data_IF_061755885348
#
_entry.id   IF_061755885348
#
_cell.length_a   1.000
_cell.length_b   1.000
_cell.length_c   1.000
_cell.angle_alpha   90.00
_cell.angle_beta   90.00
_cell.angle_gamma   90.00
#
_symmetry.space_group_name_H-M   'P 1'
#
loop_
_entity.id
_entity.type
_entity.pdbx_description
1 polymer ?
#
# COMPACT_ATOMS: atom_id res chain seq x y z
N UNK A 1 0.10 -17.48 7.75
CA UNK A 1 1.00 -16.60 7.12
C UNK A 1 0.50 -14.88 7.16
N UNK A 2 0.47 -13.92 7.83
CA UNK A 2 0.27 -13.21 7.87
C UNK A 2 0.56 -12.23 6.56
N UNK A 3 0.44 -11.35 5.71
CA UNK A 3 0.87 -11.16 4.80
C UNK A 3 1.49 -10.30 4.64
N UNK A 4 2.95 -10.92 4.33
CA UNK A 4 4.15 -9.85 4.66
C UNK A 4 4.30 -8.29 4.14
N UNK A 5 3.11 -8.22 3.27
CA UNK A 5 2.74 -7.17 2.07
C UNK A 5 2.16 -6.24 3.28
N UNK A 6 0.85 -6.93 3.62
CA UNK A 6 -0.03 -5.72 4.38
C UNK A 6 0.71 -4.80 5.38
N UNK A 7 1.08 -5.59 6.33
CA UNK A 7 1.67 -5.11 7.40
C UNK A 7 3.10 -3.99 7.30
N UNK A 8 3.71 -3.77 6.24
CA UNK A 8 4.98 -2.80 5.83
C UNK A 8 3.95 -1.69 5.44
N UNK A 9 3.06 -1.66 4.71
CA UNK A 9 2.10 -0.88 3.85
C UNK A 9 1.10 -0.28 4.72
N UNK A 10 0.05 -0.78 5.39
CA UNK A 10 -0.47 -0.53 7.06
C UNK A 10 0.20 0.57 7.39
N UNK A 11 1.25 0.31 8.31
CA UNK A 11 2.25 1.26 8.73
C UNK A 11 2.86 2.15 8.26
N UNK A 12 3.17 2.22 6.65
CA UNK A 12 3.77 3.34 5.56
C UNK A 12 2.66 4.83 5.76
N UNK A 13 1.22 3.38 5.77
CA UNK A 13 0.52 4.56 5.09
C UNK A 13 -0.19 5.53 6.11
N UNK A 14 -0.14 4.75 7.21
CA UNK A 14 -0.69 5.70 8.59
C UNK A 14 0.27 6.80 9.43
N UNK A 15 1.58 5.83 9.15
CA UNK A 15 2.47 6.96 9.58
C UNK A 15 2.50 8.17 8.46
N UNK A 16 2.33 8.51 7.53
CA UNK A 16 2.59 9.36 6.38
C UNK A 16 1.02 10.27 7.11
N UNK A 17 -0.11 9.44 7.04
CA UNK A 17 -0.98 10.18 7.27
C UNK A 17 -1.35 10.80 8.93
N UNK A 18 -0.84 10.09 9.79
CA UNK A 18 -0.09 11.10 11.13
C UNK A 18 0.90 11.95 11.46
N UNK A 19 1.54 11.96 10.30
CA UNK A 19 2.60 13.07 9.53
C UNK A 19 2.45 14.32 9.18
N UNK A 20 1.43 14.00 8.45
CA UNK A 20 1.27 15.39 6.98
C UNK A 20 1.61 15.44 6.37
N UNK A 21 2.49 14.21 5.92
CA UNK A 21 3.48 14.35 5.01
C UNK A 21 3.75 13.04 3.87
N UNK A 22 3.59 13.72 2.62
CA UNK A 22 3.83 12.61 1.67
C UNK A 22 5.17 12.47 1.52
N UNK A 23 6.55 12.73 2.33
CA UNK A 23 7.46 11.67 2.45
C UNK A 23 7.82 10.25 2.76
N UNK A 24 8.22 9.26 2.17
CA UNK A 24 7.99 7.67 2.63
C UNK A 24 8.82 7.41 3.64
N UNK A 25 8.48 6.57 3.99
CA UNK A 25 9.58 5.84 5.64
C UNK A 25 11.01 5.86 5.04
N UNK A 26 11.85 6.50 6.20
CA UNK A 26 13.39 6.14 6.07
C UNK A 26 14.05 4.26 6.29
N UNK A 27 14.75 4.39 6.32
CA UNK A 27 15.04 2.70 5.77
C UNK A 27 15.38 2.32 6.97
N UNK A 28 15.90 3.18 8.27
CA UNK A 28 15.90 2.75 9.47
C UNK A 28 14.08 2.28 9.60
N UNK A 29 13.61 3.35 9.71
CA UNK A 29 12.40 2.85 9.75
C UNK A 29 11.50 1.61 9.01
N UNK A 30 11.87 1.00 8.09
CA UNK A 30 11.54 -0.13 7.13
C UNK A 30 12.18 -1.08 7.65
N UNK A 31 13.24 -1.06 8.20
CA UNK A 31 14.10 -2.24 9.43
C UNK A 31 13.92 -2.68 10.20
N UNK A 32 13.23 -1.00 11.40
CA UNK A 32 12.51 -1.39 12.46
C UNK A 32 11.51 -2.20 12.19
N UNK A 33 10.03 -1.54 11.27
CA UNK A 33 9.03 -2.51 11.30
C UNK A 33 9.16 -3.96 10.67
N UNK A 34 10.39 -4.34 9.90
CA UNK A 34 10.95 -5.96 9.52
C UNK A 34 11.07 -6.60 10.83
N UNK A 35 11.84 -5.68 12.30
CA UNK A 35 12.48 -6.08 13.44
C UNK A 35 11.10 -6.30 14.28
N UNK A 36 9.83 -5.25 14.27
CA UNK A 36 8.91 -5.69 14.65
C UNK A 36 8.32 -6.70 13.98
N UNK A 37 7.81 -7.16 12.60
CA UNK A 37 7.43 -8.26 12.61
C UNK A 37 8.16 -9.46 13.02
N UNK A 38 9.09 -9.61 12.79
CA UNK A 38 10.23 -10.45 13.40
C UNK A 38 9.99 -10.92 14.72
N UNK A 39 9.57 -10.05 15.46
CA UNK A 39 8.94 -10.35 16.78
C UNK A 39 7.97 -10.86 17.27
N UNK A 40 7.10 -10.52 16.59
CA UNK A 40 5.26 -11.20 15.84
C UNK A 40 4.32 -10.19 16.65
N UNK A 41 5.35 -8.54 16.51
CA UNK A 41 4.21 -7.17 17.40
C UNK A 41 3.20 -7.49 15.84
N UNK A 42 1.82 -7.12 16.77
CA UNK A 42 0.73 -7.25 16.26
C UNK A 42 0.40 -5.87 15.29
N UNK A 43 0.23 -5.57 14.39
CA UNK A 43 -0.31 -4.88 13.63
C UNK A 43 -1.12 -3.53 14.50
N UNK A 44 -2.02 -3.76 15.09
CA UNK A 44 -2.73 -2.86 15.69
C UNK A 44 -2.13 -2.69 16.78
N UNK A 45 -0.98 -2.94 17.57
CA UNK A 45 -0.01 -2.01 18.57
C UNK A 45 0.69 -1.42 17.66
N UNK A 46 0.87 -1.75 16.21
CA UNK A 46 2.16 -0.55 15.79
C UNK A 46 1.38 0.91 15.35
N UNK A 47 0.68 0.49 15.11
CA UNK A 47 -0.66 1.23 14.06
C UNK A 47 -1.05 2.22 15.58
N UNK A 48 -1.96 1.76 16.82
CA UNK A 48 -1.92 2.40 18.34
C UNK A 48 -0.79 3.39 19.06
N UNK A 49 0.81 2.94 19.03
CA UNK A 49 1.76 3.27 19.31
C UNK A 49 2.07 4.19 18.54
N UNK A 50 1.87 4.23 17.09
CA UNK A 50 2.18 5.88 15.90
C UNK A 50 1.17 6.34 16.32
N UNK A 51 -0.14 6.27 16.71
CA UNK A 51 -0.92 7.41 17.17
C UNK A 51 -1.04 8.03 18.07
N UNK A 52 -0.73 6.99 19.77
CA UNK A 52 -0.61 7.35 20.85
C UNK A 52 0.90 8.74 21.04
N UNK A 53 2.09 8.06 19.99
CA UNK A 53 3.34 8.98 20.11
C UNK A 53 3.07 10.56 19.07
N UNK A 54 2.19 10.40 18.50
CA UNK A 54 2.20 11.55 18.03
C UNK A 54 0.99 12.15 18.55
N UNK A 55 0.05 12.07 19.45
CA UNK A 55 -0.63 12.62 20.52
C UNK A 55 0.30 13.14 21.10
N UNK A 56 0.82 12.28 22.08
CA UNK A 56 2.02 12.93 23.19
C UNK A 56 2.70 14.34 22.55
N UNK A 57 3.07 13.92 21.07
CA UNK A 57 4.21 14.78 20.76
C UNK A 57 3.25 15.96 20.57
N UNK A 58 2.05 16.28 19.92
CA UNK A 58 0.99 17.54 20.23
C UNK A 58 0.80 18.08 20.94
N UNK A 59 0.51 17.54 22.24
CA UNK A 59 0.32 18.02 23.29
C UNK A 59 1.42 18.69 24.07
N UNK A 60 2.57 18.93 23.64
CA UNK A 60 3.68 19.32 23.92
C UNK A 60 3.69 21.21 23.71
N UNK A 61 3.64 21.76 24.83
CA UNK A 61 4.04 23.24 25.07
C UNK A 61 4.78 24.29 23.74
N UNK A 62 5.56 23.49 23.43
CA UNK A 62 6.71 23.66 22.78
C UNK A 62 7.56 22.78 21.63
N UNK A 63 7.45 23.32 20.62
CA UNK A 63 7.58 22.06 19.29
C UNK A 63 8.34 22.66 18.66
N UNK A 64 9.71 22.08 18.63
CA UNK A 64 10.91 22.55 18.41
C UNK A 64 11.24 21.79 17.73
N UNK A 65 10.89 20.46 17.30
CA UNK A 65 11.03 19.62 16.24
C UNK A 65 10.44 18.80 15.91
N UNK A 66 10.05 18.47 14.19
CA UNK A 66 9.18 17.25 14.30
C UNK A 66 9.45 15.70 14.23
N UNK A 67 8.33 14.88 14.64
CA UNK A 67 8.00 13.34 14.33
C UNK A 67 8.75 13.37 13.02
N UNK A 68 9.59 12.67 12.25
CA UNK A 68 9.77 12.54 11.26
C UNK A 68 10.61 10.68 10.65
N UNK A 69 10.43 10.20 12.15
CA UNK A 69 10.58 8.64 12.03
C UNK A 69 10.21 8.14 12.76
N UNK A 70 9.89 6.44 12.73
CA UNK A 70 8.99 5.64 13.33
C UNK A 70 9.87 5.37 14.36
N UNK A 71 11.02 5.31 14.26
CA UNK A 71 12.35 5.13 15.76
C UNK A 71 11.90 5.93 16.63
N UNK A 72 11.11 7.22 16.66
CA UNK A 72 10.34 8.50 17.56
C UNK A 72 9.26 7.19 18.02
N UNK A 73 8.43 6.77 17.69
CA UNK A 73 7.03 5.27 17.78
C UNK A 73 7.40 4.46 18.35
N UNK A 74 9.03 4.17 18.60
CA UNK A 74 8.89 2.81 18.92
C UNK A 74 8.79 2.27 20.05
N UNK A 75 8.88 2.98 21.14
CA UNK A 75 8.77 2.36 22.46
C UNK A 75 7.45 2.83 22.93
N UNK A 76 6.28 3.50 21.99
CA UNK A 76 4.97 3.40 22.22
C UNK A 76 4.70 2.16 21.36
N UNK A 77 4.95 1.38 20.57
CA UNK A 77 4.42 0.43 19.51
C UNK A 77 4.89 -0.84 20.59
N UNK A 78 6.11 -0.95 21.49
CA UNK A 78 6.53 -1.93 22.07
C UNK A 78 5.41 -2.04 23.26
N UNK A 79 5.24 -0.76 24.21
CA UNK A 79 3.89 -0.47 25.12
C UNK A 79 2.47 -0.63 24.71
N UNK A 80 2.42 -0.87 23.73
CA UNK A 80 1.30 -0.97 22.61
C UNK A 80 0.92 -2.11 22.54
N UNK A 81 2.40 -3.00 22.46
CA UNK A 81 2.41 -4.63 22.30
C UNK A 81 2.36 -5.15 23.60
N UNK A 82 2.83 -4.91 24.48
CA UNK A 82 3.38 -5.62 25.92
C UNK A 82 1.56 -5.28 26.68
N UNK A 83 0.85 -3.72 26.44
CA UNK A 83 -0.58 -4.23 26.90
C UNK A 83 -1.45 -4.92 26.52
N UNK A 84 -1.52 -5.50 24.99
CA UNK A 84 -2.31 -6.26 24.17
C UNK A 84 -1.90 -7.72 24.52
N UNK A 85 -0.71 -8.15 24.96
CA UNK A 85 -0.26 -9.51 25.54
C UNK A 85 -1.04 -9.38 26.89
N UNK A 86 -0.51 -8.32 27.78
CA UNK A 86 -1.05 -8.91 29.32
C UNK A 86 -2.96 -8.85 28.68
N UNK A 87 -3.59 -8.07 28.26
CA UNK A 87 -4.96 -7.84 28.03
C UNK A 87 -5.84 -9.42 27.55
N UNK A 88 -4.73 -10.30 26.73
CA UNK A 88 -5.17 -11.41 26.16
C UNK A 88 -4.24 -12.67 27.09
N UNK A 89 -3.82 -12.35 27.94
CA UNK A 89 -3.43 -13.23 29.09
C UNK A 89 -4.67 -13.23 30.44
N UNK A 90 -5.55 -11.82 30.66
CA UNK A 90 -6.30 -11.39 31.52
C UNK A 90 -7.87 -11.95 31.29
N UNK A 91 -8.07 -12.17 29.70
CA UNK A 91 -9.64 -11.86 28.79
C UNK A 91 -10.00 -13.56 28.35
N UNK A 92 -9.33 -14.73 29.41
CA UNK A 92 -10.08 -16.06 28.66
C UNK A 92 -11.46 -15.82 29.40
N UNK A 93 -12.00 -15.30 27.99
CA UNK A 93 -13.99 -15.32 28.23
C UNK A 93 -14.78 -14.15 28.22
N UNK A 94 -14.32 -13.58 27.03
CA UNK A 94 -15.61 -12.42 26.81
C UNK A 94 -15.51 -12.97 24.78
N UNK A 95 -16.65 -13.67 24.18
CA UNK A 95 -16.88 -13.31 22.81
C UNK A 95 -16.30 -12.06 21.97
N UNK A 96 -16.10 -12.37 21.06
CA UNK A 96 -15.91 -11.20 20.15
C UNK A 96 -16.90 -9.96 19.42
N UNK A 97 -16.92 -9.40 19.17
CA UNK A 97 -17.56 -8.48 18.25
C UNK A 97 -16.60 -7.54 17.58
N UNK A 98 -16.66 -7.39 16.41
CA UNK A 98 -16.40 -6.77 15.29
C UNK A 98 -15.54 -5.38 15.23
N UNK A 99 -14.53 -5.97 14.37
CA UNK A 99 -14.02 -4.78 13.20
C UNK A 99 -13.60 -4.96 12.26
N UNK A 100 -15.09 -6.25 11.44
CA UNK A 100 -14.84 -6.39 10.03
C UNK A 100 -15.21 -4.62 9.49
N UNK A 101 -14.40 -4.03 8.83
CA UNK A 101 -14.53 -3.26 7.50
C UNK A 101 -14.24 -4.31 6.58
N UNK A 102 -15.48 -4.90 6.19
CA UNK A 102 -15.34 -6.25 5.23
C UNK A 102 -15.82 -5.21 4.38
N UNK A 103 -15.50 -5.17 3.21
CA UNK A 103 -15.21 -4.41 1.56
C UNK A 103 -16.42 -5.32 1.54
N UNK A 104 -17.64 -4.39 1.01
CA UNK A 104 -18.94 -4.94 0.79
C UNK A 104 -19.10 -5.68 -1.00
N UNK A 105 -19.47 -6.70 -1.00
CA UNK A 105 -19.24 -6.64 -2.52
C UNK A 105 -19.91 -5.64 -3.79
N UNK A 106 -20.72 -4.91 -3.23
CA UNK A 106 -21.21 -3.47 -3.32
C UNK A 106 -20.28 -2.79 -3.64
N UNK A 107 -19.47 -2.34 -3.13
CA UNK A 107 -18.05 -1.79 -3.31
C UNK A 107 -17.14 -2.10 -3.84
N UNK A 108 -16.61 -3.69 -3.97
CA UNK A 108 -16.13 -4.15 -4.60
C UNK A 108 -16.28 -4.29 -6.01
N UNK A 109 -17.31 -4.46 -6.71
CA UNK A 109 -18.16 -4.70 -7.41
C UNK A 109 -18.45 -3.09 -8.32
N UNK A 110 -18.33 -1.75 -7.69
CA UNK A 110 -18.51 -0.52 -8.09
C UNK A 110 -16.72 -0.14 -8.36
N UNK A 111 -15.90 -0.65 -7.46
CA UNK A 111 -15.01 -0.05 -8.05
C UNK A 111 -14.56 -1.40 -9.18
N UNK A 112 -13.86 -2.23 -9.10
CA UNK A 112 -14.26 -3.27 -10.30
C UNK A 112 -14.49 -2.52 -11.75
N UNK A 113 -15.53 -1.61 -12.00
CA UNK A 113 -16.27 -1.48 -12.68
C UNK A 113 -15.63 0.16 -12.71
N UNK A 114 -15.40 1.09 -12.16
CA UNK A 114 -14.97 2.05 -11.97
C UNK A 114 -13.36 2.06 -12.95
N UNK A 115 -12.56 1.12 -12.22
CA UNK A 115 -11.11 0.94 -13.32
C UNK A 115 -11.12 0.38 -14.34
N UNK A 116 -12.38 -0.63 -14.60
CA UNK A 116 -12.73 -1.20 -16.17
C UNK A 116 -12.93 0.04 -16.98
N UNK A 117 -13.85 0.81 -16.76
CA UNK A 117 -14.20 2.49 -17.50
C UNK A 117 -12.95 3.42 -17.46
N UNK A 118 -12.62 3.50 -16.49
CA UNK A 118 -10.92 4.61 -16.71
C UNK A 118 -10.18 3.88 -17.60
N UNK A 119 -9.49 2.16 -17.69
CA UNK A 119 -8.63 1.89 -18.94
C UNK A 119 -9.63 2.15 -19.79
N UNK A 120 -10.71 1.57 -20.18
CA UNK A 120 -11.11 1.51 -21.83
C UNK A 120 -11.19 3.00 -21.94
N UNK A 121 -11.86 4.26 -21.31
CA UNK A 121 -11.68 5.50 -21.59
C UNK A 121 -9.97 5.79 -21.79
N UNK A 122 -9.21 5.36 -21.28
CA UNK A 122 -7.31 6.10 -20.92
C UNK A 122 -6.83 5.26 -21.79
N UNK A 123 -7.20 4.06 -22.64
CA UNK A 123 -6.62 2.99 -23.50
C UNK A 123 -6.22 3.95 -24.95
N UNK A 124 -6.77 4.64 -25.76
CA UNK A 124 -6.41 5.30 -26.60
C UNK A 124 -5.64 6.44 -26.55
N UNK A 125 -5.74 6.66 -25.34
CA UNK A 125 -4.57 7.80 -24.99
C UNK A 125 -3.01 7.09 -24.99
N UNK A 126 -3.23 5.93 -24.75
CA UNK A 126 -1.84 4.82 -24.34
C UNK A 126 -0.50 4.53 -25.35
N UNK A 127 0.30 4.87 -25.43
CA UNK A 127 1.02 3.95 -26.47
C UNK A 127 0.78 2.74 -26.55
N UNK A 128 0.73 2.53 -28.32
CA UNK A 128 0.38 1.76 -28.98
C UNK A 128 0.94 -0.09 -28.10
N UNK A 129 1.90 0.14 -27.80
CA UNK A 129 2.44 -1.34 -26.97
C UNK A 129 1.75 -1.38 -25.66
N UNK A 130 1.26 -0.80 -25.10
CA UNK A 130 0.01 -0.58 -23.82
C UNK A 130 -0.81 -0.65 -24.10
N UNK A 131 -1.87 -0.42 -25.18
CA UNK A 131 -3.16 -0.26 -25.57
C UNK A 131 -3.92 -1.72 -25.29
N UNK A 132 -3.47 -2.90 -25.80
CA UNK A 132 -3.74 -4.25 -25.45
C UNK A 132 -3.61 -4.59 -24.19
N UNK A 133 -3.05 -4.42 -23.26
CA UNK A 133 -2.86 -4.85 -21.69
C UNK A 133 -3.81 -4.13 -20.72
N UNK A 134 -4.23 -2.75 -21.17
CA UNK A 134 -5.28 -2.13 -20.53
C UNK A 134 -6.66 -2.40 -20.96
N UNK A 135 -6.88 -2.81 -22.64
CA UNK A 135 -8.00 -3.35 -23.15
C UNK A 135 -8.31 -4.71 -22.07
N UNK A 136 -7.37 -5.45 -22.30
CA UNK A 136 -7.54 -6.50 -21.65
C UNK A 136 -7.46 -6.52 -19.97
N UNK A 137 -7.16 -5.83 -19.10
CA UNK A 137 -7.21 -5.73 -18.31
C UNK A 137 -8.68 -5.15 -17.65
N UNK A 138 -9.47 -3.75 -18.67
CA UNK A 138 -10.92 -3.69 -18.69
C UNK A 138 -11.42 -4.85 -18.85
N UNK A 139 -11.66 -5.81 -19.38
CA UNK A 139 -12.02 -6.60 -20.34
C UNK A 139 -12.01 -8.14 -19.21
N UNK A 140 -11.54 -8.21 -18.25
CA UNK A 140 -10.59 -9.20 -17.41
C UNK A 140 -11.37 -8.24 -16.06
N UNK A 141 -11.67 -7.20 -15.45
CA UNK A 141 -11.90 -6.49 -14.69
C UNK A 141 -13.90 -6.71 -14.64
N UNK A 142 -14.29 -6.69 -15.82
CA UNK A 142 -15.93 -6.66 -16.41
C UNK A 142 -16.14 -8.21 -15.85
N UNK A 143 -15.43 -9.26 -16.43
CA UNK A 143 -15.64 -10.53 -15.99
C UNK A 143 -15.65 -11.14 -14.90
N UNK A 144 -14.75 -10.12 -14.02
CA UNK A 144 -14.60 -10.48 -12.58
C UNK A 144 -15.85 -9.85 -11.76
N UNK A 145 -16.53 -8.82 -12.28
CA UNK A 145 -17.80 -8.03 -12.25
C UNK A 145 -18.50 -9.45 -12.17
N UNK A 146 -18.94 -9.99 -13.42
CA UNK A 146 -19.96 -10.81 -13.58
C UNK A 146 -19.88 -12.01 -12.94
N UNK A 147 -18.42 -12.84 -12.41
CA UNK A 147 -18.05 -13.79 -11.80
C UNK A 147 -18.46 -13.38 -10.06
N UNK A 148 -18.58 -12.07 -9.25
CA UNK A 148 -18.85 -11.88 -8.11
C UNK A 148 -20.44 -11.90 -8.48
N UNK A 149 -21.39 -11.78 -9.08
CA UNK A 149 -22.66 -11.47 -9.25
C UNK A 149 -23.20 -13.00 -9.28
N UNK A 150 -22.16 -13.84 -9.84
CA UNK A 150 -23.21 -15.12 -9.95
C UNK A 150 -22.38 -16.08 -9.18
N UNK A 151 -21.53 -15.84 -8.06
CA UNK A 151 -21.00 -16.78 -6.69
C UNK A 151 -22.12 -17.22 -5.84
N UNK A 152 -22.20 -18.20 -5.82
CA UNK A 152 -22.89 -18.78 -4.56
C UNK A 152 -22.10 -18.67 -3.10
N UNK A 153 -22.58 -18.46 -1.98
CA UNK A 153 -22.06 -18.14 -0.72
C UNK A 153 -21.07 -19.09 -0.10
N UNK A 154 -20.89 -20.14 -0.44
CA UNK A 154 -20.06 -21.61 0.35
C UNK A 154 -18.78 -21.20 0.49
N UNK A 155 -18.13 -20.49 -0.56
CA UNK A 155 -16.78 -20.15 -0.56
C UNK A 155 -16.31 -19.37 0.84
N UNK A 156 -14.74 -19.22 1.65
CA UNK A 156 -14.64 -18.39 2.71
C UNK A 156 -14.16 -16.89 1.88
N UNK A 157 -15.04 -16.06 2.63
CA UNK A 157 -14.74 -14.43 1.84
C UNK A 157 -13.47 -13.87 1.54
N UNK A 158 -12.08 -14.54 2.93
CA UNK A 158 -10.97 -14.76 2.82
C UNK A 158 -10.23 -14.76 1.55
N UNK A 159 -10.53 -15.98 0.97
CA UNK A 159 -9.95 -16.55 -0.27
C UNK A 159 -10.12 -15.70 -1.57
N UNK A 160 -11.79 -15.52 -1.43
CA UNK A 160 -11.77 -14.44 -2.95
C UNK A 160 -11.32 -13.63 -2.72
N UNK A 161 -11.03 -12.40 -1.88
CA UNK A 161 -10.66 -11.48 -1.78
C UNK A 161 -8.58 -11.66 -2.08
N UNK A 162 -8.35 -12.49 -1.43
CA UNK A 162 -6.83 -12.54 -1.79
C UNK A 162 -6.99 -12.88 -3.42
N UNK A 163 -6.90 -13.89 -3.77
CA UNK A 163 -7.53 -14.56 -5.13
C UNK A 163 -7.67 -13.16 -6.25
N UNK A 164 -8.72 -12.69 -5.66
CA UNK A 164 -9.05 -11.35 -6.23
C UNK A 164 -7.93 -10.24 -6.22
N UNK A 165 -6.82 -9.90 -5.70
CA UNK A 165 -6.34 -8.81 -4.95
C UNK A 165 -5.13 -9.74 -5.75
N UNK A 166 -4.41 -10.99 -6.24
CA UNK A 166 -3.35 -11.58 -7.30
C UNK A 166 -3.76 -11.23 -8.24
N UNK A 167 -5.17 -11.64 -8.52
CA UNK A 167 -5.12 -11.33 -10.47
C UNK A 167 -5.12 -9.61 -10.62
N UNK A 168 -5.28 -9.22 -9.65
CA UNK A 168 -5.47 -7.33 -9.56
C UNK A 168 -4.03 -6.71 -10.05
N UNK A 169 -3.07 -7.42 -8.99
CA UNK A 169 -1.92 -7.63 -8.91
C UNK A 169 -0.87 -7.81 -10.56
N UNK A 170 -1.45 -9.04 -10.76
CA UNK A 170 -0.90 -9.20 -12.52
C UNK A 170 -1.81 -8.52 -13.62
N UNK A 171 -2.62 -7.83 -13.71
CA UNK A 171 -3.05 -6.72 -14.32
C UNK A 171 -2.26 -5.11 -14.35
N UNK A 172 -2.12 -4.99 -13.46
CA UNK A 172 -1.19 -3.53 -12.97
C UNK A 172 0.20 -4.08 -13.60
N UNK A 173 0.32 -5.02 -12.97
CA UNK A 173 1.92 -5.53 -13.58
C UNK A 173 2.35 -5.97 -15.04
N UNK A 174 1.34 -6.21 -15.99
CA UNK A 174 1.36 -6.26 -17.17
C UNK A 174 0.86 -4.92 -17.90
N UNK A 175 -0.14 -3.93 -17.23
CA UNK A 175 -0.05 -2.65 -17.82
C UNK A 175 1.24 -1.84 -17.85
N UNK A 176 1.85 -1.78 -16.34
CA UNK A 176 2.85 -0.72 -16.43
C UNK A 176 4.39 -1.88 -17.13
N UNK A 177 4.63 -2.97 -17.33
CA UNK A 177 5.47 -3.57 -18.09
C UNK A 177 5.48 -3.36 -19.74
N UNK A 178 4.06 -3.11 -20.17
CA UNK A 178 3.85 -2.53 -21.46
C UNK A 178 4.29 -0.87 -21.65
N UNK A 179 3.95 -0.40 -20.50
CA UNK A 179 3.84 0.79 -20.28
C UNK A 179 5.86 1.22 -20.46
N UNK A 180 6.26 0.68 -19.47
CA UNK A 180 7.91 1.03 -19.29
C UNK A 180 8.58 0.21 -20.85
N UNK A 181 8.07 -0.69 -21.43
CA UNK A 181 8.58 -1.14 -22.86
C UNK A 181 8.05 -0.03 -23.92
N UNK A 182 6.56 0.62 -23.64
CA UNK A 182 6.89 1.80 -24.57
C UNK A 182 7.50 3.34 -24.60
N UNK A 183 8.05 3.46 -23.14
CA UNK A 183 9.05 4.59 -23.16
C UNK A 183 10.04 4.45 -23.81
N UNK A 184 10.51 5.70 -24.40
CA UNK A 184 12.43 5.77 -25.19
C UNK A 184 13.23 5.54 -23.97
N UNK A 185 14.43 5.39 -24.33
CA UNK A 185 15.51 4.99 -23.97
C UNK A 185 15.66 6.36 -22.64
N UNK A 186 15.92 7.88 -23.66
CA UNK A 186 16.12 9.26 -23.03
C UNK A 186 14.50 9.24 -21.67
N UNK A 187 13.49 8.77 -22.08
CA UNK A 187 12.34 9.13 -21.22
C UNK A 187 12.81 8.35 -20.09
N UNK A 188 12.52 7.10 -20.05
CA UNK A 188 13.64 6.64 -19.10
C UNK A 188 14.66 6.65 -17.89
N UNK A 189 15.64 7.60 -18.34
CA UNK A 189 16.84 8.51 -17.77
C UNK A 189 16.44 9.51 -17.65
N UNK A 190 15.73 10.35 -18.07
CA UNK A 190 15.02 11.18 -17.46
C UNK A 190 14.00 11.45 -16.00
N UNK A 191 12.92 10.52 -16.14
CA UNK A 191 12.40 9.93 -14.78
C UNK A 191 13.61 9.13 -13.84
N UNK A 192 14.60 8.22 -14.40
CA UNK A 192 15.64 7.67 -13.50
C UNK A 192 16.45 8.96 -12.71
N UNK A 193 16.68 10.10 -13.71
CA UNK A 193 17.44 11.19 -12.66
C UNK A 193 16.44 12.16 -12.40
N UNK A 194 15.78 12.54 -12.41
CA UNK A 194 14.43 13.47 -11.46
C UNK A 194 14.49 12.52 -10.42
N UNK A 195 14.04 10.92 -10.08
CA UNK A 195 13.90 10.11 -9.21
C UNK A 195 15.28 10.57 -8.27
N UNK A 196 16.68 10.23 -8.93
CA UNK A 196 17.68 10.15 -8.14
C UNK A 196 17.87 11.76 -7.39
N UNK A 197 17.63 13.06 -8.04
CA UNK A 197 17.73 14.30 -7.64
C UNK A 197 16.79 14.70 -6.72
N UNK A 198 14.80 13.86 -6.14
CA UNK A 198 14.22 13.81 -5.01
C UNK A 198 14.84 13.07 -4.04
N UNK A 199 15.86 12.28 -4.62
CA UNK A 199 16.27 10.60 -3.39
C UNK A 199 17.44 11.56 -2.76
N UNK A 200 18.45 12.20 -3.47
CA UNK A 200 19.51 13.03 -3.04
C UNK A 200 19.39 13.74 -1.84
N UNK A 201 18.63 14.18 -0.91
CA UNK A 201 18.67 14.31 0.61
C UNK A 201 19.28 12.88 1.51
N UNK A 202 18.46 12.09 0.77
CA UNK A 202 18.11 10.09 1.46
C UNK A 202 19.21 9.34 1.18
N UNK A 203 20.01 9.66 0.27
CA UNK A 203 21.26 8.52 -0.53
C UNK A 203 22.24 8.03 0.99
N UNK A 204 22.44 8.58 1.48
CA UNK A 204 22.97 8.41 2.83
C UNK A 204 22.69 7.42 3.81
N UNK A 205 20.78 7.63 4.02
CA UNK A 205 20.37 7.06 5.15
C UNK A 205 19.71 5.57 4.39
N UNK A 206 20.36 5.21 3.72
CA UNK A 206 19.57 4.19 2.58
C UNK A 206 20.45 3.34 2.48
N UNK A 207 20.11 2.09 2.29
CA UNK A 207 21.04 0.98 1.80
C UNK A 207 20.62 1.02 0.13
N UNK A 208 21.46 -0.12 -0.39
CA UNK A 208 21.42 0.19 -2.20
C UNK A 208 19.82 0.00 -2.81
N UNK A 209 19.51 -1.82 -2.27
CA UNK A 209 18.18 -2.07 -2.72
C UNK A 209 17.09 -1.96 -1.94
N UNK A 210 17.14 -0.82 -1.09
CA UNK A 210 16.05 0.17 -0.85
C UNK A 210 15.94 1.42 -1.72
N UNK A 211 16.82 1.66 -2.04
CA UNK A 211 17.06 3.20 -3.06
C UNK A 211 16.47 2.42 -4.70
N UNK A 212 16.54 0.99 -4.89
CA UNK A 212 16.06 0.60 -6.24
C UNK A 212 14.43 0.48 -6.00
N UNK A 213 14.34 -0.36 -5.13
CA UNK A 213 12.84 -0.40 -4.75
C UNK A 213 12.20 0.98 -5.08
N UNK A 214 12.50 1.70 -4.22
CA UNK A 214 12.09 2.90 -4.49
C UNK A 214 12.27 3.81 -5.20
N UNK A 215 13.15 3.86 -6.23
CA UNK A 215 13.38 4.30 -7.66
C UNK A 215 12.03 3.62 -8.51
N UNK A 216 12.31 1.78 -8.72
CA UNK A 216 11.00 1.54 -9.23
C UNK A 216 9.65 1.74 -9.00
N UNK A 217 9.09 1.67 -7.25
CA UNK A 217 7.79 2.65 -7.27
C UNK A 217 7.90 3.47 -7.95
N UNK A 218 8.87 4.52 -7.77
CA UNK A 218 8.22 6.27 -8.19
C UNK A 218 8.17 5.78 -9.42
N UNK A 219 9.06 5.34 -10.60
CA UNK A 219 8.55 5.21 -12.10
C UNK A 219 7.35 4.45 -12.05
N UNK A 220 6.79 3.48 -11.47
CA UNK A 220 5.47 3.05 -10.95
C UNK A 220 4.29 4.41 -11.29
N UNK A 221 4.58 4.93 -9.64
CA UNK A 221 3.39 6.48 -9.87
C UNK A 221 3.38 7.13 -10.85
N UNK A 222 4.79 7.85 -11.83
CA UNK A 222 4.88 8.82 -12.76
C UNK A 222 4.48 8.27 -13.91
N UNK A 223 4.23 6.85 -14.09
CA UNK A 223 3.63 6.17 -15.70
C UNK A 223 2.50 6.21 -15.36
N UNK A 224 1.56 5.91 -13.96
CA UNK A 224 0.53 5.79 -13.95
C UNK A 224 -0.34 7.22 -13.39
N UNK A 225 0.37 8.50 -13.10
CA UNK A 225 -0.19 9.99 -13.26
C UNK A 225 -0.26 10.25 -14.58
N UNK A 226 0.88 10.02 -15.85
CA UNK A 226 1.31 10.51 -16.97
C UNK A 226 0.23 9.96 -17.81
N UNK A 227 -0.71 8.63 -17.48
CA UNK A 227 -1.52 8.41 -18.65
C UNK A 227 -2.93 8.47 -17.49
N UNK A 228 -2.99 9.09 -17.02
CA UNK A 228 -4.12 8.87 -15.59
C UNK A 228 -5.21 7.75 -15.74
N UNK A 229 -4.06 6.67 -15.16
CA UNK A 229 -4.49 5.26 -15.13
C UNK A 229 -4.60 4.73 -13.70
N UNK A 230 -5.96 4.12 -13.20
CA UNK A 230 -6.30 4.14 -11.51
C UNK A 230 -5.21 3.07 -11.32
N UNK A 231 -4.91 2.73 -10.06
CA UNK A 231 -4.05 1.42 -9.05
C UNK A 231 -5.29 0.60 -9.31
N UNK A 232 -4.98 -0.73 -9.74
CA UNK A 232 -5.70 -2.30 -9.72
C UNK A 232 -5.05 -2.62 -8.21
N UNK A 233 -6.31 -2.25 -7.52
CA UNK A 233 -5.55 -3.19 -5.76
C UNK A 233 -6.82 -2.58 -5.17
N UNK A 234 -7.27 -3.57 -4.54
CA UNK A 234 -8.56 -3.12 -3.17
C UNK A 234 -8.09 -2.36 -2.20
N UNK A 235 -6.87 -2.45 -1.89
CA UNK A 235 -6.19 -1.52 -1.39
C UNK A 235 -6.39 0.17 -1.87
N UNK A 236 -6.88 0.44 -3.05
CA UNK A 236 -7.26 1.92 -3.50
C UNK A 236 -9.27 2.46 -3.50
N UNK A 237 -9.43 1.53 -2.88
CA UNK A 237 -10.91 1.56 -3.12
C UNK A 237 -11.17 1.91 -1.51
#
# INVERSE_FOLDING_TARGET
MENYFSYFTEIEEHFQRRRGSILLLSTLDWALIETWKDAGVPLEAVLRGIDEAFDRYDKRPSKTRKVNSLAYCAQAVLAAAEEMKEAAVGASAATGKKQDEKFTAAQITAFLQHNAETLRQRAPALPALAQPAAAQAADSLEQMVGSLVSLAPDSPAKLRLEELEQRLTVLEEKIFASLTAAQSEEDLLNVRTEVDREMAPYRGKMSGSQMEQLRKQYVHKRLLDRYELPRLSLFYM
#
